data_IF_933863074019
#
_entry.id   IF_933863074019
#
_cell.length_a   1.000
_cell.length_b   1.000
_cell.length_c   1.000
_cell.angle_alpha   90.00
_cell.angle_beta   90.00
_cell.angle_gamma   90.00
#
_symmetry.space_group_name_H-M   'P 1'
#
loop_
_entity.id
_entity.type
_entity.pdbx_description
1 polymer ?
#
# COMPACT_ATOMS: atom_id res chain seq x y z
N UNK A 1 -3.35 -8.85 -0.87
CA UNK A 1 -4.06 -10.16 -0.50
C UNK A 1 -4.40 -10.52 -1.88
N UNK A 2 -5.75 -10.23 -1.84
CA UNK A 2 -6.62 -11.20 -3.24
C UNK A 2 -6.32 -11.23 -4.73
N UNK A 3 -5.57 -9.47 -4.77
CA UNK A 3 -5.01 -9.15 -6.16
C UNK A 3 -3.24 -10.46 -6.19
N UNK A 4 -2.94 -10.06 -5.41
CA UNK A 4 -1.60 -10.94 -5.06
C UNK A 4 -1.97 -12.52 -4.93
N UNK A 5 -3.00 -13.26 -4.74
CA UNK A 5 -3.40 -14.38 -5.20
C UNK A 5 -3.71 -14.64 -6.30
N UNK A 6 -4.97 -13.94 -7.04
CA UNK A 6 -5.61 -13.81 -8.03
C UNK A 6 -5.28 -13.39 -9.08
N UNK A 7 -4.30 -12.69 -8.75
CA UNK A 7 -3.36 -11.51 -10.38
C UNK A 7 -4.14 -10.22 -10.69
N UNK A 8 -5.22 -10.17 -9.82
CA UNK A 8 -6.57 -8.90 -10.39
C UNK A 8 -7.06 -8.22 -9.16
N UNK A 9 -7.53 -6.81 -9.09
CA UNK A 9 -8.36 -6.48 -8.10
C UNK A 9 -9.74 -7.22 -7.89
N UNK A 10 -10.41 -7.45 -6.76
CA UNK A 10 -11.74 -7.91 -6.65
C UNK A 10 -12.48 -7.30 -7.28
N UNK A 11 -12.47 -5.89 -7.26
CA UNK A 11 -13.87 -5.08 -8.15
C UNK A 11 -13.68 -4.52 -9.32
N UNK A 12 -12.66 -4.85 -10.35
CA UNK A 12 -11.71 -4.66 -11.32
C UNK A 12 -13.33 -4.38 -12.44
N UNK A 13 -13.23 -3.42 -13.18
CA UNK A 13 -14.06 -2.81 -13.75
C UNK A 13 -13.77 -1.88 -14.99
N UNK A 14 -14.28 -2.06 -16.19
CA UNK A 14 -14.09 -0.93 -17.26
C UNK A 14 -14.06 0.42 -17.15
N UNK A 15 -15.05 0.79 -16.07
CA UNK A 15 -15.06 2.20 -15.74
C UNK A 15 -15.22 2.73 -14.19
N UNK A 16 -15.10 3.76 -13.68
CA UNK A 16 -14.45 4.01 -12.24
C UNK A 16 -16.18 3.77 -11.31
N UNK A 17 -16.94 3.97 -12.20
CA UNK A 17 -18.52 4.41 -11.59
C UNK A 17 -19.13 2.94 -10.96
N UNK A 18 -18.76 1.71 -12.05
CA UNK A 18 -18.70 0.60 -11.87
C UNK A 18 -17.97 -0.19 -11.15
N UNK A 19 -16.86 0.21 -10.46
CA UNK A 19 -15.82 0.02 -9.28
C UNK A 19 -16.58 -0.05 -8.25
N UNK A 20 -16.80 1.42 -8.25
CA UNK A 20 -17.76 2.13 -7.18
C UNK A 20 -18.78 1.18 -6.78
N UNK A 21 -19.52 1.14 -7.72
CA UNK A 21 -20.71 0.51 -7.67
C UNK A 21 -20.62 -0.70 -6.87
N UNK A 22 -19.61 -2.07 -7.18
CA UNK A 22 -19.34 -3.24 -7.15
C UNK A 22 -18.56 -3.18 -5.41
N UNK A 23 -17.94 -1.59 -5.01
CA UNK A 23 -16.79 -1.56 -4.03
C UNK A 23 -18.44 -1.26 -2.46
N UNK A 24 -19.31 -0.93 -3.24
CA UNK A 24 -20.77 -0.34 -2.17
C UNK A 24 -21.71 -2.09 -2.01
N UNK A 25 -21.74 -2.84 -2.79
CA UNK A 25 -21.89 -4.15 -2.98
C UNK A 25 -21.89 -5.11 -2.86
N UNK A 26 -20.35 -4.84 -2.19
CA UNK A 26 -19.78 -6.03 -1.88
C UNK A 26 -19.81 -7.36 -1.61
N UNK A 27 -20.88 -7.32 -0.79
CA UNK A 27 -21.52 -8.49 -1.00
C UNK A 27 -21.99 -9.94 -1.57
N UNK A 28 -22.05 -8.81 -2.40
CA UNK A 28 -22.67 -9.82 -3.98
C UNK A 28 -21.97 -9.66 -5.11
N UNK A 29 -20.89 -8.95 -5.08
CA UNK A 29 -19.83 -8.57 -5.65
C UNK A 29 -18.31 -9.16 -5.44
N UNK A 30 -18.32 -9.68 -4.27
CA UNK A 30 -16.75 -10.27 -4.29
C UNK A 30 -16.95 -12.06 -4.45
N UNK A 31 -16.69 -12.18 -5.73
CA UNK A 31 -16.33 -13.36 -6.56
C UNK A 31 -14.86 -14.11 -6.38
N UNK A 32 -14.36 -15.23 -5.93
CA UNK A 32 -13.08 -15.96 -6.14
C UNK A 32 -13.39 -16.47 -6.96
N UNK A 33 -12.32 -16.76 -8.43
CA UNK A 33 -12.87 -17.58 -9.52
C UNK A 33 -12.25 -18.69 -8.95
N UNK A 34 -12.90 -19.29 -9.46
CA UNK A 34 -12.75 -21.21 -9.48
C UNK A 34 -11.80 -21.83 -10.24
N UNK A 35 -10.71 -21.32 -10.98
CA UNK A 35 -9.64 -21.54 -11.63
C UNK A 35 -8.42 -21.00 -10.65
N UNK A 36 -8.55 -19.93 -9.61
CA UNK A 36 -7.54 -20.06 -9.08
C UNK A 36 -7.94 -20.57 -7.45
N UNK A 37 -6.62 -21.52 -7.81
CA UNK A 37 -6.70 -22.69 -6.31
C UNK A 37 -6.23 -21.61 -4.68
N UNK A 38 -7.29 -21.29 -4.11
CA UNK A 38 -7.30 -20.53 -3.13
C UNK A 38 -6.92 -21.35 -1.65
N UNK A 39 -6.13 -21.37 -0.90
CA UNK A 39 -6.61 -22.01 0.32
C UNK A 39 -7.68 -21.53 1.27
N UNK A 40 -8.50 -22.47 1.90
CA UNK A 40 -9.20 -22.23 3.17
C UNK A 40 -8.93 -21.04 3.81
N UNK A 41 -8.03 -20.73 4.02
CA UNK A 41 -7.03 -19.55 5.73
C UNK A 41 -7.15 -18.52 4.86
N UNK A 42 -6.86 -18.46 3.24
CA UNK A 42 -6.28 -16.65 2.89
C UNK A 42 -7.93 -16.69 2.23
N UNK A 43 -8.96 -17.43 2.29
CA UNK A 43 -10.49 -17.31 1.90
C UNK A 43 -10.95 -16.45 2.77
N UNK A 44 -10.85 -16.69 3.94
CA UNK A 44 -11.45 -16.71 5.20
C UNK A 44 -10.85 -15.18 5.19
N UNK A 45 -9.41 -14.86 5.87
CA UNK A 45 -8.98 -14.07 5.94
C UNK A 45 -9.42 -12.92 4.97
N UNK A 46 -9.28 -12.96 3.22
CA UNK A 46 -10.25 -12.07 2.59
C UNK A 46 -11.74 -11.34 2.65
N UNK A 47 -12.50 -12.24 3.15
CA UNK A 47 -13.72 -12.33 3.58
C UNK A 47 -13.62 -11.42 5.00
N UNK A 48 -13.34 -11.58 5.80
CA UNK A 48 -13.01 -11.16 6.81
C UNK A 48 -12.62 -9.24 6.95
N UNK A 49 -11.73 -9.31 6.05
CA UNK A 49 -11.16 -7.64 5.68
C UNK A 49 -11.67 -6.71 4.44
N UNK A 50 -12.44 -8.33 3.53
CA UNK A 50 -13.57 -7.32 2.47
C UNK A 50 -14.95 -7.36 3.23
N UNK A 51 -15.21 -6.82 4.25
CA UNK A 51 -16.42 -6.43 4.95
C UNK A 51 -16.90 -5.29 5.06
N UNK A 52 -18.06 -5.12 5.94
CA UNK A 52 -18.48 -3.64 6.63
C UNK A 52 -17.60 -3.38 8.05
N UNK A 53 -17.19 -2.12 8.04
CA UNK A 53 -16.27 -1.49 9.05
C UNK A 53 -16.33 -1.97 10.34
N UNK A 54 -17.50 -2.31 11.07
CA UNK A 54 -17.90 -2.83 12.08
C UNK A 54 -17.42 -4.35 12.52
N UNK A 55 -17.60 -5.08 11.34
CA UNK A 55 -17.50 -6.52 11.22
C UNK A 55 -16.25 -6.84 10.88
N UNK A 56 -15.15 -5.90 10.05
CA UNK A 56 -13.64 -5.91 9.77
C UNK A 56 -12.92 -5.99 10.99
N UNK A 57 -11.83 -7.57 10.56
CA UNK A 57 -11.05 -7.76 10.87
C UNK A 57 -9.99 -6.69 11.27
N UNK A 58 -9.23 -6.32 12.43
CA UNK A 58 -8.39 -5.21 12.95
C UNK A 58 -9.09 -4.18 13.63
N UNK A 59 -10.34 -4.21 13.65
CA UNK A 59 -11.23 -3.06 14.39
C UNK A 59 -10.68 -2.86 15.57
N UNK A 60 -10.40 -3.92 15.99
CA UNK A 60 -9.81 -3.89 17.67
C UNK A 60 -8.44 -3.71 17.55
N UNK A 61 -7.78 -3.74 16.73
CA UNK A 61 -6.52 -3.87 16.52
C UNK A 61 -5.78 -4.88 15.99
N UNK A 62 -4.54 -4.72 16.04
CA UNK A 62 -3.31 -5.21 15.02
C UNK A 62 -3.28 -6.65 15.42
N UNK A 63 -3.28 -7.00 16.66
CA UNK A 63 -3.32 -8.75 17.34
C UNK A 63 -4.88 -9.38 16.72
N UNK A 64 -5.92 -8.93 16.27
CA UNK A 64 -7.02 -9.60 15.80
C UNK A 64 -6.24 -10.42 14.26
N UNK A 65 -5.10 -9.53 13.38
CA UNK A 65 -5.14 -9.91 12.15
C UNK A 65 -3.63 -10.84 12.41
N UNK A 66 -3.21 -10.27 13.13
CA UNK A 66 -1.32 -11.43 13.35
C UNK A 66 -2.46 -12.77 13.82
N UNK A 67 -3.27 -12.79 14.97
CA UNK A 67 -3.76 -13.65 15.16
C UNK A 67 -4.77 -15.26 14.17
N UNK A 68 -4.82 -14.23 13.23
CA UNK A 68 -5.65 -15.04 12.14
C UNK A 68 -4.85 -16.55 11.52
N UNK A 69 -5.64 -17.24 11.38
CA UNK A 69 -4.86 -18.97 11.15
C UNK A 69 -4.28 -18.68 9.46
N UNK A 70 -4.63 -17.84 9.00
CA UNK A 70 -3.33 -17.68 7.62
C UNK A 70 -1.96 -17.48 8.39
N UNK A 71 -1.85 -16.89 9.00
CA UNK A 71 -0.56 -16.25 9.54
C UNK A 71 -0.20 -17.52 10.53
N UNK A 72 -0.37 -18.60 10.73
CA UNK A 72 -0.16 -19.54 11.99
C UNK A 72 1.53 -19.87 11.45
N UNK A 73 2.32 -19.71 12.23
CA UNK A 73 3.76 -19.82 12.29
C UNK A 73 4.52 -18.75 12.08
N UNK A 74 3.99 -17.43 11.74
CA UNK A 74 4.77 -16.23 11.67
C UNK A 74 4.94 -15.94 12.99
N UNK A 75 6.27 -15.72 13.12
CA UNK A 75 6.95 -14.79 14.18
C UNK A 75 6.90 -13.34 14.05
N UNK A 76 5.83 -12.43 14.74
CA UNK A 76 5.90 -11.29 14.36
C UNK A 76 7.40 -10.45 15.19
N UNK A 77 7.94 -10.89 15.65
CA UNK A 77 8.73 -10.30 16.76
C UNK A 77 10.47 -10.33 15.81
N UNK A 78 10.55 -11.50 14.90
CA UNK A 78 11.59 -11.69 14.09
C UNK A 78 11.18 -11.67 12.45
N UNK A 79 9.83 -11.31 12.42
CA UNK A 79 9.48 -11.30 11.19
C UNK A 79 9.95 -9.80 10.06
N UNK A 80 11.23 -8.95 10.47
CA UNK A 80 12.60 -8.39 10.20
C UNK A 80 13.58 -9.24 9.49
N UNK A 81 14.04 -10.03 10.28
CA UNK A 81 15.46 -11.01 10.51
C UNK A 81 14.97 -11.92 9.43
N UNK A 82 14.40 -12.20 8.86
CA UNK A 82 14.04 -13.76 8.30
C UNK A 82 14.44 -13.08 6.59
N UNK A 83 14.90 -14.22 5.67
CA UNK A 83 15.19 -13.81 4.19
C UNK A 83 14.04 -13.26 3.69
N UNK A 84 13.87 -12.81 3.03
CA UNK A 84 12.58 -12.20 2.06
C UNK A 84 12.50 -12.85 1.15
N UNK A 85 11.12 -13.19 0.56
CA UNK A 85 10.91 -14.25 -1.05
C UNK A 85 11.84 -13.86 -1.99
N UNK A 86 11.93 -12.72 -2.06
CA UNK A 86 12.36 -11.88 -3.10
C UNK A 86 13.68 -10.68 -2.80
N UNK A 87 14.51 -11.02 -3.49
CA UNK A 87 15.65 -10.33 -2.73
C UNK A 87 15.97 -9.52 -4.52
N UNK A 88 15.90 -8.05 -4.60
CA UNK A 88 16.16 -7.30 -5.50
C UNK A 88 17.74 -7.02 -5.77
N UNK A 89 18.19 -7.66 -7.11
CA UNK A 89 19.61 -7.26 -7.70
C UNK A 89 19.91 -6.15 -8.44
N UNK A 90 20.79 -4.95 -7.73
CA UNK A 90 20.66 -3.93 -8.16
C UNK A 90 22.56 -4.31 -8.55
N UNK A 91 22.43 -2.98 -10.03
CA UNK A 91 23.45 -3.08 -10.36
C UNK A 91 24.46 -1.83 -9.73
N UNK A 92 23.84 -0.75 -9.37
CA UNK A 92 24.39 -0.11 -8.60
C UNK A 92 23.66 1.15 -7.20
N UNK A 93 24.19 1.88 -6.44
CA UNK A 93 23.96 2.38 -5.76
C UNK A 93 22.17 3.66 -6.04
N UNK A 94 22.44 3.50 -7.61
CA UNK A 94 21.40 4.65 -8.28
C UNK A 94 20.35 3.91 -8.80
N UNK A 95 20.09 2.35 -9.03
CA UNK A 95 20.08 1.61 -9.88
C UNK A 95 18.20 1.61 -9.64
N UNK A 96 17.58 2.32 -10.84
CA UNK A 96 16.05 2.22 -10.51
C UNK A 96 15.34 1.62 -11.58
N UNK A 97 16.37 0.38 -11.45
CA UNK A 97 15.51 -0.49 -12.66
C UNK A 97 13.96 -1.14 -12.53
N UNK A 98 14.00 -1.16 -10.37
CA UNK A 98 12.89 -1.27 -9.95
C UNK A 98 11.38 -0.20 -10.40
N UNK A 99 11.40 1.01 -10.66
CA UNK A 99 10.70 1.66 -10.55
C UNK A 99 10.62 2.35 -12.11
N UNK A 100 9.17 1.65 -12.92
CA UNK A 100 8.82 2.46 -14.28
C UNK A 100 9.06 3.92 -14.55
N UNK A 101 9.46 4.17 -15.29
CA UNK A 101 9.64 5.54 -16.01
C UNK A 101 8.75 6.18 -17.07
N UNK A 102 7.80 5.10 -17.54
CA UNK A 102 7.04 5.32 -18.46
C UNK A 102 5.96 6.22 -18.62
N UNK A 103 5.50 6.65 -17.37
CA UNK A 103 4.59 7.98 -17.07
C UNK A 103 5.47 9.21 -16.55
N UNK A 104 6.41 9.05 -16.68
CA UNK A 104 7.64 10.49 -16.71
C UNK A 104 7.49 11.72 -18.09
N UNK A 105 7.39 10.83 -19.23
CA UNK A 105 7.37 11.58 -20.04
C UNK A 105 6.14 12.37 -20.66
N UNK A 106 4.98 11.86 -19.85
CA UNK A 106 4.10 13.12 -19.87
C UNK A 106 3.49 13.89 -18.96
N UNK A 107 4.55 14.22 -17.82
CA UNK A 107 4.38 14.96 -16.83
C UNK A 107 4.48 16.62 -17.39
N UNK A 108 3.74 17.90 -16.85
CA UNK A 108 4.01 18.57 -17.60
C UNK A 108 4.54 19.52 -16.58
N UNK A 109 6.05 20.33 -17.38
CA UNK A 109 6.75 20.89 -16.65
C UNK A 109 6.80 22.15 -15.88
N UNK A 110 5.15 22.75 -15.73
CA UNK A 110 4.70 24.09 -15.20
C UNK A 110 3.75 23.51 -14.56
N UNK A 111 2.96 23.98 -13.08
CA UNK A 111 2.15 23.19 -12.85
C UNK A 111 0.54 24.40 -12.89
N UNK A 112 0.14 24.00 -13.89
CA UNK A 112 -1.46 24.35 -13.94
C UNK A 112 -2.30 24.20 -13.08
N UNK A 113 -3.19 25.47 -13.07
CA UNK A 113 -3.71 26.22 -12.34
C UNK A 113 -3.05 27.05 -11.32
N UNK A 114 -1.60 27.84 -10.74
CA UNK A 114 -1.32 27.83 -10.03
C UNK A 114 -1.36 29.79 -9.88
N UNK A 115 -2.01 29.82 -8.88
CA UNK A 115 -2.80 31.59 -8.52
C UNK A 115 -1.28 32.36 -8.39
N UNK A 116 -0.92 33.56 -9.26
CA UNK A 116 -0.70 33.96 -9.27
C UNK A 116 0.14 35.19 -8.62
N UNK A 117 -0.60 35.37 -7.14
CA UNK A 117 -0.09 35.92 -5.90
C UNK A 117 0.87 34.73 -5.29
N UNK A 118 2.05 35.31 -5.27
CA UNK A 118 3.58 34.27 -4.69
C UNK A 118 3.48 34.43 -2.97
N UNK A 119 2.59 35.46 -2.38
CA UNK A 119 2.90 35.98 -0.94
C UNK A 119 1.91 34.46 -0.34
N UNK A 120 0.89 34.59 -0.69
CA UNK A 120 -0.22 33.14 -0.12
C UNK A 120 0.73 32.13 -0.20
N UNK A 121 1.04 31.40 -1.33
CA UNK A 121 1.84 30.33 -1.66
C UNK A 121 2.79 29.54 -0.97
N UNK A 122 3.73 30.55 -0.36
CA UNK A 122 4.90 30.32 0.64
C UNK A 122 4.23 29.79 1.86
N UNK A 123 3.12 30.42 2.16
CA UNK A 123 2.70 30.12 3.76
C UNK A 123 2.09 28.43 3.41
N UNK A 124 1.33 28.10 2.54
CA UNK A 124 1.24 26.43 2.53
C UNK A 124 2.47 25.46 2.86
N UNK A 125 3.89 26.12 2.99
CA UNK A 125 4.84 25.08 3.26
C UNK A 125 5.99 25.54 4.14
N UNK A 126 5.25 26.38 4.82
CA UNK A 126 5.60 27.14 5.73
C UNK A 126 5.79 25.51 7.05
N UNK A 127 7.08 25.61 7.83
CA UNK A 127 7.52 24.32 8.77
C UNK A 127 7.61 22.41 7.58
N UNK A 128 7.59 22.88 6.89
CA UNK A 128 7.66 21.92 5.69
C UNK A 128 9.32 21.75 5.60
N UNK A 129 10.02 22.08 6.34
CA UNK A 129 11.43 22.02 5.98
C UNK A 129 11.76 21.41 7.63
N UNK A 130 12.55 20.16 6.87
CA UNK A 130 13.45 18.90 8.34
C UNK A 130 13.97 19.17 8.08
N UNK A 131 14.98 18.92 9.25
CA UNK A 131 16.49 18.48 9.23
C UNK A 131 16.69 16.80 10.25
N UNK A 132 16.84 15.72 9.81
CA UNK A 132 17.30 14.63 10.90
C UNK A 132 17.64 14.62 11.95
N UNK A 133 18.82 15.55 11.84
CA UNK A 133 20.25 15.75 12.97
C UNK A 133 19.96 17.03 13.32
N UNK A 134 20.08 17.66 14.21
CA UNK A 134 20.72 18.77 14.57
C UNK A 134 20.90 18.48 15.82
N UNK A 135 22.37 18.71 16.11
CA UNK A 135 23.11 18.69 17.31
C UNK A 135 22.99 17.55 18.08
N UNK A 136 24.42 16.65 17.23
CA UNK A 136 25.31 16.71 18.63
C UNK A 136 27.14 17.94 18.55
N UNK A 137 26.95 17.99 19.17
CA UNK A 137 28.30 19.09 18.96
C UNK A 137 29.38 18.57 18.74
N UNK A 138 30.24 19.20 18.30
CA UNK A 138 31.59 19.45 17.59
C UNK A 138 32.22 18.56 19.60
N UNK A 139 32.10 17.43 19.71
CA UNK A 139 33.14 17.19 20.87
C UNK A 139 34.41 16.49 20.06
N UNK A 140 35.18 17.12 20.30
CA UNK A 140 36.69 16.18 19.97
C UNK A 140 37.20 14.74 19.83
N UNK A 141 37.72 14.14 19.12
CA UNK A 141 38.52 13.07 19.07
C UNK A 141 39.87 13.59 17.83
#
# INVERSE_FOLDING_TARGET
>A
MFECLVGYPPFCSPSAHETYRKIIDWRHELYFPDDVHLSRKSEDLIRRMITSADHRLGKKGAEEIKDHVFFSGVDWTTIRNIEAPFIPHLKSVTDTSYSPTEDLDDLPTEPVGADTDTSSRDLAFLGYTFRRYENYGAGEF
#
